data_IF_446649581309
#
_entry.id   IF_446649581309
#
_cell.length_a   1.000
_cell.length_b   1.000
_cell.length_c   1.000
_cell.angle_alpha   90.00
_cell.angle_beta   90.00
_cell.angle_gamma   90.00
#
_symmetry.space_group_name_H-M   'P 1'
#
loop_
_entity.id
_entity.type
_entity.pdbx_description
1 polymer ?
#
# COMPACT_ATOMS: atom_id res chain seq x y z
N UNK A 1 -15.62 32.05 -5.62
CA UNK A 1 -15.13 30.90 -6.45
C UNK A 1 -13.69 30.09 -6.48
N UNK A 2 -13.59 29.37 -5.23
CA UNK A 2 -12.82 28.48 -4.62
C UNK A 2 -12.28 27.23 -5.14
N UNK A 3 -10.74 27.56 -6.01
CA UNK A 3 -11.27 26.06 -7.05
C UNK A 3 -10.51 25.16 -5.79
N UNK A 4 -11.01 24.12 -4.97
CA UNK A 4 -10.61 22.78 -4.58
C UNK A 4 -10.02 21.93 -5.51
N UNK A 5 -8.64 22.48 -6.09
CA UNK A 5 -8.07 21.52 -6.95
C UNK A 5 -7.54 20.70 -5.97
N UNK A 6 -8.34 19.31 -6.00
CA UNK A 6 -7.13 17.99 -5.64
C UNK A 6 -5.98 17.86 -6.36
N UNK A 7 -4.92 17.45 -6.15
CA UNK A 7 -3.79 17.81 -7.03
C UNK A 7 -3.83 16.21 -7.01
N UNK A 8 -3.84 16.56 -8.71
CA UNK A 8 -3.75 14.53 -9.67
C UNK A 8 -2.02 14.30 -8.96
N UNK A 9 -2.73 12.77 -8.85
CA UNK A 9 -1.22 12.03 -8.18
C UNK A 9 -0.31 12.13 -9.15
N UNK A 10 0.81 13.28 -8.70
CA UNK A 10 1.46 14.02 -8.79
C UNK A 10 2.72 13.31 -8.12
N UNK A 11 4.04 12.80 -8.40
CA UNK A 11 4.86 12.90 -7.86
C UNK A 11 5.08 13.68 -6.30
N UNK A 12 5.01 13.17 -5.61
CA UNK A 12 5.65 13.73 -4.02
C UNK A 12 7.16 14.05 -4.46
N UNK A 13 6.93 16.57 -4.37
CA UNK A 13 8.25 16.58 -4.41
C UNK A 13 9.57 16.11 -3.63
N UNK A 14 10.77 15.46 -4.00
CA UNK A 14 11.53 15.23 -3.18
C UNK A 14 11.44 15.60 -1.57
N UNK A 15 11.49 16.85 -1.43
CA UNK A 15 11.18 17.58 -0.09
C UNK A 15 10.47 16.77 0.58
N UNK A 16 9.36 16.56 0.58
CA UNK A 16 7.97 15.63 0.58
C UNK A 16 8.16 14.87 1.06
N UNK A 17 8.63 13.34 0.49
CA UNK A 17 9.00 12.14 0.28
C UNK A 17 10.11 11.83 1.31
N UNK A 18 11.22 12.81 1.53
CA UNK A 18 11.97 12.72 3.10
C UNK A 18 11.08 13.36 4.25
N UNK A 19 10.39 14.09 4.29
CA UNK A 19 9.62 14.72 5.22
C UNK A 19 8.87 13.40 5.79
N UNK A 20 7.69 12.64 4.35
CA UNK A 20 7.40 11.50 4.91
C UNK A 20 8.01 10.48 5.45
N UNK A 21 9.27 10.33 5.19
CA UNK A 21 10.25 8.79 5.22
C UNK A 21 10.63 9.19 7.16
N UNK A 22 10.73 11.14 7.44
CA UNK A 22 10.97 11.43 8.63
C UNK A 22 9.62 10.79 9.46
N UNK A 23 8.69 11.48 8.99
CA UNK A 23 7.23 11.16 9.84
C UNK A 23 6.80 9.31 10.18
N UNK A 24 7.49 8.43 9.36
CA UNK A 24 7.07 7.55 9.19
C UNK A 24 7.84 6.50 10.06
N UNK A 25 9.50 7.22 10.19
CA UNK A 25 10.60 6.34 10.75
C UNK A 25 10.42 5.67 12.11
N UNK A 26 9.59 5.60 12.97
CA UNK A 26 9.24 5.53 14.15
C UNK A 26 7.96 4.20 13.79
N UNK A 27 7.06 4.13 13.12
CA UNK A 27 6.52 2.87 12.76
C UNK A 27 7.09 1.90 11.96
N UNK A 28 8.27 2.16 10.69
CA UNK A 28 8.90 1.44 10.01
C UNK A 28 9.87 0.33 11.11
N UNK A 29 10.41 1.56 11.72
CA UNK A 29 11.27 0.68 13.39
C UNK A 29 10.30 -0.43 13.84
N UNK A 30 9.31 -0.07 14.19
CA UNK A 30 7.98 -1.12 14.81
C UNK A 30 7.84 -2.20 13.84
N UNK A 31 7.75 -1.74 12.88
CA UNK A 31 7.41 -2.85 11.85
C UNK A 31 8.33 -3.64 11.20
N UNK A 32 9.44 -3.23 12.02
CA UNK A 32 10.97 -4.15 11.29
C UNK A 32 11.10 -4.87 12.26
N UNK A 33 11.12 -4.57 13.50
CA UNK A 33 10.99 -5.04 14.31
C UNK A 33 10.80 -6.55 14.81
N UNK A 34 8.90 -6.31 14.22
CA UNK A 34 7.90 -7.02 14.50
C UNK A 34 8.33 -7.95 13.46
N UNK A 35 8.39 -7.75 12.16
CA UNK A 35 8.78 -8.55 10.90
C UNK A 35 10.17 -9.55 11.36
N UNK A 36 11.21 -9.06 11.81
CA UNK A 36 12.20 -9.69 12.57
C UNK A 36 11.99 -10.64 13.42
N UNK A 37 10.66 -10.77 14.40
CA UNK A 37 10.60 -11.49 14.79
C UNK A 37 9.34 -12.83 14.54
N UNK A 38 9.04 -12.55 13.28
CA UNK A 38 7.90 -13.50 12.73
C UNK A 38 6.50 -12.81 13.02
N UNK A 39 6.28 -11.91 14.18
CA UNK A 39 4.99 -11.84 14.76
C UNK A 39 4.42 -10.50 13.41
N UNK A 40 4.97 -10.08 12.46
CA UNK A 40 4.41 -9.12 11.74
C UNK A 40 3.66 -9.83 10.72
N UNK A 41 2.43 -10.77 11.11
CA UNK A 41 0.97 -11.47 10.46
C UNK A 41 -0.02 -10.65 10.00
N UNK A 42 -0.42 -11.47 8.79
CA UNK A 42 -1.84 -11.25 7.86
C UNK A 42 -2.99 -10.63 9.27
N UNK A 43 -3.21 -11.68 10.11
CA UNK A 43 -3.84 -11.27 11.45
C UNK A 43 -3.48 -9.86 12.37
N UNK A 44 -2.21 -9.97 12.54
CA UNK A 44 -2.00 -8.34 13.40
C UNK A 44 -2.20 -6.80 11.78
N UNK A 45 -2.13 -7.21 10.96
CA UNK A 45 -3.04 -6.44 9.99
C UNK A 45 -3.96 -6.08 9.68
N UNK A 46 -4.83 -7.34 9.96
CA UNK A 46 -6.23 -7.02 9.82
C UNK A 46 -6.47 -6.16 11.31
N UNK A 47 -5.86 -6.98 12.13
CA UNK A 47 -6.22 -5.50 14.22
C UNK A 47 -5.96 -4.02 13.59
N UNK A 48 -4.82 -3.90 12.48
CA UNK A 48 -4.28 -2.18 12.18
C UNK A 48 -5.15 -1.55 11.42
N UNK A 49 -6.02 -2.33 10.70
CA UNK A 49 -6.71 -2.44 9.57
C UNK A 49 -8.33 -1.88 9.88
N UNK A 50 -8.67 -2.71 11.44
CA UNK A 50 -9.96 -2.29 11.95
C UNK A 50 -9.77 -0.69 12.98
N UNK A 51 -8.75 -1.20 13.60
CA UNK A 51 -8.28 -0.25 14.93
C UNK A 51 -8.00 1.06 14.14
N UNK A 52 -7.90 1.70 13.15
CA UNK A 52 -7.69 3.17 12.73
C UNK A 52 -6.46 3.45 13.04
N UNK A 53 -5.33 1.97 12.86
CA UNK A 53 -3.89 2.25 13.30
C UNK A 53 -3.23 2.37 11.72
N UNK A 54 -3.92 3.61 10.85
CA UNK A 54 -2.93 3.60 9.22
C UNK A 54 -1.54 3.51 9.09
N UNK A 55 -1.18 4.60 9.78
CA UNK A 55 0.25 4.73 9.96
C UNK A 55 1.53 3.03 9.72
N UNK A 56 0.80 2.33 10.80
CA UNK A 56 1.23 1.12 11.32
C UNK A 56 1.09 0.63 10.42
N UNK A 57 -0.22 0.59 9.64
CA UNK A 57 -0.25 -0.76 8.46
C UNK A 57 0.03 -0.30 7.08
N UNK A 58 0.38 1.02 6.77
CA UNK A 58 1.11 1.08 6.36
C UNK A 58 2.43 1.32 6.25
N UNK A 59 3.38 1.30 6.95
CA UNK A 59 4.63 0.86 7.43
C UNK A 59 5.11 -0.69 7.57
N UNK A 60 3.70 -1.31 8.15
CA UNK A 60 3.66 -2.51 8.12
C UNK A 60 3.88 -3.53 6.50
N UNK A 61 3.01 -2.46 5.62
CA UNK A 61 2.87 -3.19 4.20
C UNK A 61 3.78 -2.90 3.31
N UNK A 62 4.39 -1.77 3.68
CA UNK A 62 5.87 -1.06 3.22
C UNK A 62 7.31 -2.20 3.82
N UNK A 63 6.99 -2.45 4.80
CA UNK A 63 8.37 -3.42 5.24
C UNK A 63 7.95 -5.42 4.77
N UNK A 64 6.77 -5.15 4.53
CA UNK A 64 6.38 -6.64 4.00
C UNK A 64 6.53 -7.15 2.52
N UNK A 65 6.40 -5.50 2.09
CA UNK A 65 6.59 -5.83 0.36
C UNK A 65 7.86 -5.01 -0.19
N UNK A 66 8.90 -4.36 0.67
CA UNK A 66 10.21 -4.21 0.53
C UNK A 66 10.05 -2.75 -0.35
N UNK A 67 8.91 -2.23 -0.38
CA UNK A 67 8.63 -0.77 -0.93
C UNK A 67 9.03 0.16 -0.13
N UNK A 68 9.38 1.73 -0.46
CA UNK A 68 9.13 2.54 0.25
C UNK A 68 7.90 3.30 0.49
N UNK A 69 7.70 4.13 1.84
CA UNK A 69 6.29 4.85 1.85
C UNK A 69 6.15 5.80 0.93
N UNK A 70 6.30 6.40 0.66
CA UNK A 70 5.87 7.41 -0.97
C UNK A 70 5.14 6.59 -1.32
N UNK A 71 5.80 5.11 -2.10
CA UNK A 71 5.21 4.30 -3.35
C UNK A 71 3.92 3.47 -2.67
N UNK A 72 4.15 3.36 -1.50
CA UNK A 72 2.58 2.57 -0.55
C UNK A 72 1.80 3.91 -0.40
N UNK A 73 1.99 5.08 -0.05
CA UNK A 73 0.91 5.97 0.10
C UNK A 73 0.47 6.66 -1.05
N UNK A 74 1.50 6.10 -2.39
CA UNK A 74 1.44 6.72 -3.69
C UNK A 74 -0.13 5.54 -4.17
N UNK A 75 0.42 4.62 -3.93
CA UNK A 75 -0.44 3.25 -4.10
C UNK A 75 -1.56 3.36 -3.70
N UNK A 76 -2.25 3.87 -2.46
CA UNK A 76 -3.22 3.88 -1.58
C UNK A 76 -3.99 5.12 -2.11
N UNK A 77 -3.42 6.02 -2.27
CA UNK A 77 -3.98 7.49 -3.05
C UNK A 77 -4.51 7.31 -4.38
N UNK A 78 -4.04 6.46 -5.24
CA UNK A 78 -4.11 6.23 -6.33
C UNK A 78 -6.27 5.52 -6.62
N UNK A 79 -6.24 5.35 -5.28
CA UNK A 79 -8.06 4.48 -4.81
C UNK A 79 -8.27 3.36 -6.19
N UNK A 80 -7.47 2.71 -6.80
CA UNK A 80 -6.90 1.56 -8.04
C UNK A 80 -7.24 0.12 -6.75
N UNK A 81 -8.29 -0.62 -7.04
CA UNK A 81 -8.26 -1.92 -6.68
C UNK A 81 -6.97 -2.91 -7.53
N UNK A 82 -6.89 -2.35 -8.58
CA UNK A 82 -5.46 -3.12 -9.36
C UNK A 82 -4.32 -2.61 -8.26
N UNK A 83 -4.19 -1.44 -8.11
CA UNK A 83 -2.73 -1.32 -7.29
C UNK A 83 -2.57 -1.98 -5.80
N UNK A 84 -4.10 -1.69 -5.14
CA UNK A 84 -4.26 -2.51 -3.60
C UNK A 84 -3.90 -3.95 -4.20
N UNK A 85 -4.63 -4.79 -5.17
CA UNK A 85 -4.21 -5.51 -4.73
C UNK A 85 -2.87 -6.46 -5.12
N UNK A 86 -2.14 -5.76 -5.60
CA UNK A 86 -0.49 -5.73 -6.06
C UNK A 86 0.14 -5.54 -5.04
N UNK A 87 -0.43 -4.31 -3.98
CA UNK A 87 0.75 -4.00 -3.07
C UNK A 87 0.39 -5.13 -1.90
N UNK A 88 -1.05 -5.87 -1.62
CA UNK A 88 -0.82 -6.99 -0.81
C UNK A 88 -0.23 -8.50 -1.26
N UNK A 89 -0.28 -8.24 -2.29
CA UNK A 89 0.25 -9.59 -3.10
C UNK A 89 1.81 -9.53 -3.07
N UNK A 90 2.67 -8.33 -2.67
CA UNK A 90 3.99 -8.37 -2.86
C UNK A 90 4.19 -8.28 -1.01
N UNK A 91 3.25 -7.58 -0.23
CA UNK A 91 3.44 -7.86 1.24
C UNK A 91 3.18 -9.36 1.39
N UNK A 92 3.11 -10.63 0.79
CA UNK A 92 2.78 -12.19 1.14
C UNK A 92 1.26 -12.20 1.38
N UNK A 93 0.78 -11.10 1.16
CA UNK A 93 -0.70 -11.24 2.08
C UNK A 93 -1.62 -12.18 1.17
N UNK A 94 -2.70 -12.60 1.59
CA UNK A 94 -3.99 -12.83 0.77
C UNK A 94 -4.66 -12.10 -0.07
N UNK A 95 -5.72 -12.79 -1.01
CA UNK A 95 -6.50 -12.08 -2.03
C UNK A 95 -7.60 -11.55 -1.12
N UNK A 96 -8.01 -12.59 -0.48
CA UNK A 96 -9.26 -11.30 0.73
C UNK A 96 -8.83 -10.83 1.64
N UNK A 97 -7.63 -10.70 1.86
CA UNK A 97 -7.45 -9.17 2.87
C UNK A 97 -6.96 -8.56 2.07
N UNK A 98 -6.54 -8.33 0.50
CA UNK A 98 -6.25 -7.19 -0.28
C UNK A 98 -7.87 -6.89 -0.64
N UNK A 99 -9.16 -8.06 -0.66
CA UNK A 99 -10.45 -7.15 -0.71
C UNK A 99 -10.92 -5.93 0.32
N UNK A 100 -10.19 -6.30 1.68
CA UNK A 100 -10.51 -5.90 2.94
C UNK A 100 -9.58 -4.31 2.80
N UNK A 101 -8.20 -4.18 2.05
CA UNK A 101 -7.53 -3.28 2.23
C UNK A 101 -8.07 -2.69 1.07
N UNK A 102 -8.99 -2.90 -0.64
CA UNK A 102 -9.22 -2.05 -1.19
C UNK A 102 -10.38 -1.48 -0.56
N UNK A 103 -11.03 -1.76 0.40
CA UNK A 103 -12.20 -1.41 0.87
C UNK A 103 -12.16 -0.02 1.97
N UNK A 104 -11.53 -0.58 2.82
CA UNK A 104 -11.39 0.00 4.29
C UNK A 104 -9.90 1.03 3.75
N UNK A 105 -8.84 0.63 3.15
CA UNK A 105 -7.45 1.79 3.01
C UNK A 105 -7.94 2.46 2.10
N UNK A 106 -8.39 1.67 0.80
CA UNK A 106 -8.36 2.64 -0.25
C UNK A 106 -9.73 3.10 -0.61
N UNK A 107 -10.43 2.67 0.48
CA UNK A 107 -12.03 3.56 0.48
C UNK A 107 -12.91 3.08 -0.95
N UNK A 108 -12.65 2.46 -1.57
CA UNK A 108 -13.21 1.77 -2.77
C UNK A 108 -14.66 0.90 -2.17
N UNK A 109 -15.40 1.22 -3.23
CA UNK A 109 -17.18 1.25 -3.08
C UNK A 109 -16.97 -0.17 -3.62
N UNK A 110 -17.89 -1.20 -2.88
CA UNK A 110 -17.74 -2.64 -2.31
C UNK A 110 -18.08 -3.49 -3.59
N UNK A 111 -18.53 -2.70 -4.96
CA UNK A 111 -19.22 -3.24 -6.29
C UNK A 111 -18.19 -2.99 -7.33
N UNK A 112 -17.03 -1.79 -6.88
CA UNK A 112 -15.98 -1.53 -7.61
C UNK A 112 -14.41 -2.37 -7.34
N UNK A 113 -14.70 -3.16 -6.28
CA UNK A 113 -13.35 -3.53 -5.85
C UNK A 113 -13.21 -4.83 -6.51
N UNK A 114 -11.88 -5.40 -6.44
CA UNK A 114 -11.45 -6.57 -7.30
C UNK A 114 -11.87 -7.52 -6.29
N UNK A 115 -12.29 -8.43 -6.29
CA UNK A 115 -12.74 -9.51 -5.82
C UNK A 115 -11.80 -10.67 -5.78
N UNK A 116 -11.26 -11.89 -4.95
CA UNK A 116 -10.73 -12.69 -5.45
C UNK A 116 -11.56 -13.74 -6.35
N UNK A 117 -11.03 -15.14 -6.67
CA UNK A 117 -11.27 -16.49 -7.17
C UNK A 117 -11.95 -16.92 -6.29
N UNK A 118 -13.14 -17.89 -6.51
CA UNK A 118 -13.69 -18.63 -5.49
C UNK A 118 -12.75 -19.68 -4.71
N UNK A 119 -11.63 -20.01 -5.43
CA UNK A 119 -10.63 -20.61 -4.78
C UNK A 119 -9.59 -19.70 -3.92
N UNK A 120 -9.65 -18.95 -3.48
CA UNK A 120 -8.82 -17.54 -2.60
C UNK A 120 -7.80 -16.83 -3.68
N UNK A 121 -7.57 -17.09 -4.80
CA UNK A 121 -6.68 -16.18 -5.45
C UNK A 121 -6.62 -15.19 -6.15
N UNK A 122 -6.14 -14.20 -5.94
CA UNK A 122 -6.15 -12.80 -6.77
C UNK A 122 -7.04 -13.08 -7.93
N UNK A 123 -7.22 -11.93 -8.80
CA UNK A 123 -8.14 -11.86 -9.73
C UNK A 123 -7.18 -11.38 -11.21
N UNK A 124 -6.12 -10.76 -10.51
CA UNK A 124 -5.30 -10.15 -11.91
C UNK A 124 -4.00 -10.99 -11.74
N UNK A 125 -3.20 -11.06 -12.30
CA UNK A 125 -1.97 -11.95 -13.03
C UNK A 125 -0.89 -11.64 -12.35
N UNK A 126 -0.01 -12.44 -11.71
CA UNK A 126 1.08 -12.05 -11.38
C UNK A 126 2.10 -11.13 -12.12
N UNK A 127 2.04 -11.17 -13.25
CA UNK A 127 2.85 -10.39 -14.04
C UNK A 127 2.17 -8.77 -14.09
N UNK A 128 0.24 -8.89 -13.98
CA UNK A 128 -0.19 -7.25 -13.90
C UNK A 128 -0.17 -6.91 -12.71
N UNK A 129 0.14 -7.72 -11.43
CA UNK A 129 0.75 -6.96 -10.17
C UNK A 129 2.18 -6.73 -10.22
N UNK A 130 2.66 -7.11 -10.91
CA UNK A 130 4.47 -6.19 -10.72
C UNK A 130 4.63 -5.39 -11.49
N UNK A 131 3.32 -5.26 -12.73
CA UNK A 131 3.93 -4.24 -13.98
C UNK A 131 3.01 -3.19 -12.59
N UNK A 132 1.65 -3.04 -12.09
CA UNK A 132 1.02 -1.80 -10.96
C UNK A 132 2.24 -1.74 -10.37
N UNK A 133 3.19 -2.55 -9.47
CA UNK A 133 4.21 -1.84 -8.95
C UNK A 133 5.28 -1.04 -9.13
N UNK A 134 5.88 -1.34 -10.67
CA UNK A 134 6.83 -1.27 -10.97
C UNK A 134 6.40 0.46 -11.70
N UNK A 135 5.31 0.80 -11.87
CA UNK A 135 4.66 1.98 -12.03
C UNK A 135 4.84 2.90 -11.38
N UNK A 136 4.60 2.64 -9.91
CA UNK A 136 4.54 3.66 -8.56
C UNK A 136 5.88 3.98 -8.40
N UNK A 137 6.70 2.53 -8.08
CA UNK A 137 8.36 2.85 -8.27
C UNK A 137 9.57 3.35 -9.29
N UNK A 138 9.18 3.39 -10.30
CA UNK A 138 9.74 3.84 -11.30
C UNK A 138 9.69 5.81 -11.24
N UNK A 139 8.45 6.04 -11.07
CA UNK A 139 7.84 7.46 -10.74
C UNK A 139 8.57 7.78 -9.44
N UNK A 140 9.28 7.03 -8.41
CA UNK A 140 9.63 7.33 -7.21
C UNK A 140 11.29 7.20 -7.27
N UNK A 141 12.14 6.57 -8.16
CA UNK A 141 13.44 6.93 -8.50
C UNK A 141 13.58 7.31 -9.51
N UNK A 142 13.10 8.63 -10.43
CA UNK A 142 13.49 10.04 -11.68
C UNK A 142 14.94 10.19 -10.13
N UNK A 143 15.54 10.20 -9.12
CA UNK A 143 16.91 10.71 -8.67
C UNK A 143 18.12 10.12 -9.14
N UNK A 144 17.84 8.96 -9.56
CA UNK A 144 19.43 8.81 -10.18
C UNK A 144 19.17 7.67 -11.58
N UNK A 145 19.27 8.73 -12.84
CA UNK A 145 19.69 8.51 -13.77
C UNK A 145 20.43 10.04 -14.40
#
# INVERSE_FOLDING_TARGET
RLANGVPEARALPVAWAAETEKQFAPFLAAARERHARGVLTETELVVALLTDRTDDLVASLAVLGGLAVPTVLDMVASQSPRALAALANAAGLSAPFALELQIKLGRIAKDQALKPHPDGSYAISDGEMRWQIEMFAEDGDVATR
#
